data_IF_568018642786
#
_entry.id   IF_568018642786
#
_cell.length_a   1.000
_cell.length_b   1.000
_cell.length_c   1.000
_cell.angle_alpha   90.00
_cell.angle_beta   90.00
_cell.angle_gamma   90.00
#
_symmetry.space_group_name_H-M   'P 1'
#
loop_
_entity.id
_entity.type
_entity.pdbx_description
1 polymer ?
#
# COMPACT_ATOMS: atom_id res chain seq x y z
N UNK A 1 -1.16 3.98 -8.04
CA UNK A 1 0.05 3.62 -7.80
C UNK A 1 -0.51 2.51 -6.78
N UNK A 2 0.02 1.44 -6.45
CA UNK A 2 -0.22 0.54 -5.44
C UNK A 2 1.22 -0.11 -4.56
N UNK A 3 1.40 -0.25 -3.57
CA UNK A 3 2.81 -0.98 -2.93
C UNK A 3 1.73 -2.16 -2.91
N UNK A 4 3.40 -3.17 -2.92
CA UNK A 4 3.35 -4.69 -3.17
C UNK A 4 3.40 -5.09 -1.07
N UNK A 5 2.66 -5.92 -0.78
CA UNK A 5 2.58 -6.42 0.67
C UNK A 5 2.94 -7.62 0.91
N UNK A 6 2.84 -8.69 -0.04
CA UNK A 6 3.12 -9.89 0.41
C UNK A 6 4.49 -10.42 0.42
N UNK A 7 4.70 -11.19 1.51
CA UNK A 7 5.23 -11.88 2.31
C UNK A 7 6.41 -12.54 0.66
N UNK A 8 7.65 -12.71 0.72
CA UNK A 8 8.59 -13.21 -0.47
C UNK A 8 8.17 -15.06 -0.26
N UNK A 9 8.04 -14.85 0.91
CA UNK A 9 8.32 -16.55 1.67
C UNK A 9 6.91 -16.67 1.09
N UNK A 10 5.61 -16.24 0.92
CA UNK A 10 4.18 -17.06 0.44
C UNK A 10 4.78 -17.49 -1.19
N UNK A 11 4.08 -18.35 -1.52
CA UNK A 11 4.01 -18.48 -3.21
C UNK A 11 2.51 -18.19 -3.78
N UNK A 12 2.14 -16.97 -4.62
CA UNK A 12 0.71 -17.21 -5.00
C UNK A 12 0.76 -17.34 -6.73
N UNK A 13 0.63 -18.01 -7.27
CA UNK A 13 1.06 -17.64 -8.63
C UNK A 13 0.65 -17.14 -9.18
N UNK A 14 1.50 -16.16 -10.17
CA UNK A 14 1.54 -15.22 -11.18
C UNK A 14 0.37 -13.88 -10.52
N UNK A 15 0.66 -13.58 -9.20
CA UNK A 15 -0.53 -12.78 -8.61
C UNK A 15 0.77 -12.44 -7.40
N UNK A 16 0.10 -10.93 -6.74
CA UNK A 16 0.83 -9.93 -5.28
C UNK A 16 -0.30 -9.29 -5.12
N UNK A 17 -0.69 -9.43 -3.66
CA UNK A 17 -1.25 -9.08 -2.55
C UNK A 17 -0.71 -7.39 -2.21
N UNK A 18 -1.50 -6.92 -3.02
CA UNK A 18 -1.35 -5.32 -2.75
C UNK A 18 -2.02 -4.25 -2.42
N UNK A 19 -1.99 -2.90 -1.68
CA UNK A 19 -2.18 -1.83 -1.33
C UNK A 19 -2.68 -0.70 -2.33
N UNK A 20 -3.82 -0.16 -2.59
CA UNK A 20 -3.33 0.99 -3.23
C UNK A 20 -2.92 2.36 -2.81
N UNK A 21 -2.53 2.85 -3.38
CA UNK A 21 -2.05 4.27 -3.08
C UNK A 21 -2.63 5.48 -3.86
N UNK A 22 -3.57 6.43 -2.99
CA UNK A 22 -4.02 7.65 -3.68
C UNK A 22 -3.21 9.05 -3.12
N UNK A 23 -3.35 10.14 -4.26
CA UNK A 23 -2.65 11.13 -3.54
C UNK A 23 -3.45 12.15 -2.40
N UNK A 24 -2.82 12.17 -1.56
CA UNK A 24 -3.32 12.84 -0.38
C UNK A 24 -4.15 14.09 -0.59
N UNK A 25 -3.72 14.47 -1.50
CA UNK A 25 -4.58 16.29 -2.06
C UNK A 25 -5.96 16.06 -2.50
N UNK A 26 -6.17 14.57 -3.27
CA UNK A 26 -8.01 14.10 -3.44
C UNK A 26 -8.38 13.61 -2.29
N UNK A 27 -7.68 13.34 -1.42
CA UNK A 27 -8.73 13.02 0.06
C UNK A 27 -8.72 14.21 1.32
N UNK A 28 -9.87 14.00 1.80
CA UNK A 28 -10.14 15.11 3.42
C UNK A 28 -9.39 14.86 4.37
N UNK A 29 -8.97 15.81 4.74
CA UNK A 29 -7.82 15.70 5.97
C UNK A 29 -8.19 14.94 7.45
N UNK A 30 -9.90 14.80 7.19
CA UNK A 30 -10.57 14.39 8.68
C UNK A 30 -10.52 12.92 8.18
N UNK A 31 -9.81 12.17 7.46
CA UNK A 31 -9.64 10.72 7.29
C UNK A 31 -8.60 10.65 8.80
N UNK A 32 -9.39 9.07 9.14
CA UNK A 32 -8.61 8.72 10.42
C UNK A 32 -7.00 8.23 9.90
N UNK A 33 -6.09 8.90 10.94
CA UNK A 33 -4.65 8.39 10.31
C UNK A 33 -4.44 7.29 10.59
N UNK A 34 -4.96 6.38 11.56
CA UNK A 34 -4.91 5.13 11.64
C UNK A 34 -5.56 3.84 10.41
N UNK A 35 -6.68 4.28 9.92
CA UNK A 35 -7.06 3.84 8.68
C UNK A 35 -6.17 4.36 7.08
N UNK A 36 -5.50 5.19 7.41
CA UNK A 36 -5.04 5.99 6.18
C UNK A 36 -3.89 6.10 6.76
N UNK A 37 -2.66 5.54 6.68
CA UNK A 37 -1.18 5.30 6.85
C UNK A 37 -0.58 6.57 5.66
N UNK A 38 -0.23 7.85 5.92
CA UNK A 38 0.21 8.60 4.77
C UNK A 38 1.60 7.85 4.65
N UNK A 39 2.11 7.88 3.50
CA UNK A 39 3.65 7.82 2.81
C UNK A 39 3.90 8.54 1.87
N UNK A 40 5.12 9.09 2.09
CA UNK A 40 5.69 10.38 1.31
C UNK A 40 7.03 9.21 -0.13
N UNK A 41 6.99 9.93 -0.93
CA UNK A 41 7.13 9.02 -2.06
C UNK A 41 7.50 10.55 -3.38
N UNK A 42 8.72 10.44 -3.71
CA UNK A 42 9.47 11.47 -4.84
C UNK A 42 9.00 13.02 -4.17
N UNK A 43 8.86 13.71 -2.98
CA UNK A 43 8.34 14.71 -2.97
C UNK A 43 6.35 14.60 -2.62
N UNK A 44 5.85 13.79 -3.07
CA UNK A 44 4.52 13.95 -2.64
C UNK A 44 3.89 12.97 -1.93
N UNK A 45 2.84 13.60 -1.42
CA UNK A 45 1.78 12.13 0.21
C UNK A 45 0.94 11.88 -0.65
N UNK A 46 0.86 10.55 -0.16
CA UNK A 46 0.22 9.47 -0.45
C UNK A 46 -0.38 9.09 0.66
N UNK A 47 -2.00 8.27 0.80
CA UNK A 47 -2.67 7.48 1.44
C UNK A 47 -2.58 6.01 1.04
N UNK A 48 -2.34 5.42 2.08
CA UNK A 48 -2.51 3.98 1.99
C UNK A 48 -4.21 3.80 1.96
N UNK A 49 -4.69 2.98 1.01
CA UNK A 49 -5.90 2.62 1.15
C UNK A 49 -6.56 1.21 1.72
N UNK A 50 -6.05 1.08 2.57
CA UNK A 50 -5.88 -0.37 3.39
C UNK A 50 -7.48 -1.28 2.96
N UNK A 51 -8.21 -0.53 3.41
CA UNK A 51 -9.57 -1.39 3.10
C UNK A 51 -9.85 -2.00 1.32
N UNK A 52 -8.80 -1.67 0.37
CA UNK A 52 -9.26 -1.84 -0.75
C UNK A 52 -7.81 -2.58 -0.99
N UNK A 53 -7.22 -3.65 0.19
CA UNK A 53 -6.25 -4.78 0.21
C UNK A 53 -7.07 -5.46 -0.98
N UNK A 54 -5.84 -5.73 -2.53
CA UNK A 54 -6.30 -7.03 -3.24
C UNK A 54 -4.92 -7.45 -3.97
N UNK A 55 -5.65 -8.79 -4.25
CA UNK A 55 -4.95 -9.43 -5.20
C UNK A 55 -5.11 -9.24 -7.04
N UNK A 56 -3.65 -8.79 -7.47
CA UNK A 56 -3.78 -7.97 -9.20
C UNK A 56 -2.40 -9.32 -9.30
N UNK A 57 -2.66 -9.07 -10.22
CA UNK A 57 -1.94 -10.16 -11.62
C UNK A 57 -0.35 -9.51 -11.73
N UNK A 58 0.86 -10.63 -12.21
CA UNK A 58 2.00 -9.57 -12.00
C UNK A 58 2.08 -8.56 -13.69
N UNK A 59 0.99 -9.45 -14.54
CA UNK A 59 1.19 -8.39 -15.51
C UNK A 59 0.62 -7.51 -15.70
N UNK A 60 -0.05 -7.15 -14.62
CA UNK A 60 0.03 -5.43 -14.31
C UNK A 60 0.67 -4.26 -13.80
N UNK A 61 1.24 -5.38 -12.86
CA UNK A 61 2.47 -4.49 -12.03
C UNK A 61 3.73 -3.69 -13.26
N UNK A 62 3.49 -2.62 -13.36
CA UNK A 62 4.41 -1.55 -13.80
C UNK A 62 5.75 -1.45 -13.17
N UNK A 63 7.02 -0.80 -13.61
CA UNK A 63 7.62 -0.69 -12.79
C UNK A 63 8.25 -0.14 -11.55
N UNK A 64 8.82 -0.57 -10.85
CA UNK A 64 9.09 -0.51 -9.58
C UNK A 64 9.69 1.10 -9.25
N UNK A 65 9.41 1.77 -8.85
CA UNK A 65 9.32 3.05 -8.42
C UNK A 65 9.94 3.74 -7.07
N UNK A 66 9.77 3.19 -6.28
CA UNK A 66 10.20 3.27 -4.97
C UNK A 66 10.24 1.94 -4.04
N UNK A 67 10.87 2.12 -2.59
CA UNK A 67 10.52 1.18 -2.02
C UNK A 67 10.40 1.79 -0.33
N UNK A 68 9.52 0.89 -0.44
CA UNK A 68 8.47 1.52 1.46
C UNK A 68 8.67 0.52 2.62
N UNK A 69 9.81 -0.12 2.58
CA UNK A 69 10.42 -0.59 3.56
C UNK A 69 10.97 0.08 4.44
N UNK A 70 11.24 1.12 4.65
CA UNK A 70 10.70 2.10 6.08
C UNK A 70 9.63 1.98 6.89
N UNK A 71 8.40 1.80 5.98
CA UNK A 71 6.79 1.97 6.73
C UNK A 71 6.20 0.24 6.80
N UNK A 72 7.42 -0.38 7.04
CA UNK A 72 7.04 -1.81 6.86
C UNK A 72 6.03 -2.07 8.22
N UNK A 73 6.27 -1.18 9.59
CA UNK A 73 5.77 -1.29 10.67
C UNK A 73 4.65 -0.86 10.67
N UNK A 74 4.32 0.53 10.33
CA UNK A 74 2.84 1.41 9.79
C UNK A 74 2.16 0.54 8.82
N UNK A 75 2.64 -0.09 7.96
CA UNK A 75 1.96 -1.10 6.99
C UNK A 75 1.59 -2.14 7.55
N UNK A 76 2.14 -2.66 8.33
CA UNK A 76 1.91 -4.08 8.80
C UNK A 76 0.92 -3.87 10.17
N UNK A 77 0.99 -2.55 10.51
CA UNK A 77 -0.20 -2.32 12.07
C UNK A 77 -1.71 -1.99 11.08
N UNK A 78 -0.98 -1.41 10.27
CA UNK A 78 -2.19 -0.86 9.19
C UNK A 78 -3.62 -2.36 8.65
N UNK A 79 -2.31 -3.32 8.36
CA UNK A 79 -3.25 -4.75 8.23
C UNK A 79 -3.66 -5.03 9.29
N UNK A 80 -3.16 -5.06 10.07
CA UNK A 80 -3.42 -5.67 11.79
C UNK A 80 -4.83 -5.21 11.90
N UNK A 81 -5.15 -4.03 11.79
CA UNK A 81 -6.02 -3.06 12.47
C UNK A 81 -7.37 -3.60 11.50
N UNK A 82 -7.32 -4.37 10.23
CA UNK A 82 -8.74 -4.81 9.43
C UNK A 82 -8.78 -6.51 9.54
N UNK A 83 -7.84 -7.19 10.07
CA UNK A 83 -8.08 -8.43 10.21
C UNK A 83 -8.08 -8.93 12.05
#
# INVERSE_FOLDING_TARGET
MFVDVQSDLVETPKRRMVIPLIESHHLSEKLNKMLFTKIHINGEDYRLMIIELSSVPVEVMGEAIADLSKYADEIGDAINLIF
#
